data_IF_885978062675
#
_entry.id   IF_885978062675
#
_cell.length_a   1.000
_cell.length_b   1.000
_cell.length_c   1.000
_cell.angle_alpha   90.00
_cell.angle_beta   90.00
_cell.angle_gamma   90.00
#
_symmetry.space_group_name_H-M   'P 1'
#
loop_
_entity.id
_entity.type
_entity.pdbx_description
1 polymer ?
#
# COMPACT_ATOMS: atom_id res chain seq x y z
N UNK A 1 -2.67 12.45 -7.86
CA UNK A 1 -2.41 11.12 -9.11
C UNK A 1 -1.34 10.02 -8.45
N UNK A 2 -1.44 8.96 -8.65
CA UNK A 2 -0.32 8.09 -8.12
C UNK A 2 0.48 7.73 -9.77
N UNK A 3 1.99 7.57 -9.38
CA UNK A 3 2.71 7.55 -10.17
C UNK A 3 3.49 6.36 -10.29
N UNK A 4 4.32 5.51 -11.47
CA UNK A 4 5.07 4.69 -11.69
C UNK A 4 6.40 5.39 -10.73
N UNK A 5 6.48 5.79 -10.70
CA UNK A 5 7.93 6.65 -9.85
C UNK A 5 7.80 6.56 -8.81
N UNK A 6 7.09 5.78 -8.29
CA UNK A 6 6.73 6.10 -6.61
C UNK A 6 5.87 6.82 -5.99
N UNK A 7 5.43 8.29 -6.32
CA UNK A 7 5.12 9.17 -5.96
C UNK A 7 3.19 9.39 -6.05
N UNK A 8 2.77 9.71 -5.12
CA UNK A 8 1.36 10.23 -4.97
C UNK A 8 1.52 11.92 -5.49
N UNK A 9 1.36 12.68 -6.30
CA UNK A 9 0.90 13.71 -6.11
C UNK A 9 0.06 14.77 -6.15
N UNK A 10 -0.08 15.72 -5.67
CA UNK A 10 -1.40 16.57 -5.35
C UNK A 10 -1.03 17.65 -6.73
N UNK A 11 -1.74 18.28 -7.45
CA UNK A 11 -2.10 19.08 -8.12
C UNK A 11 -3.22 19.76 -8.30
N UNK A 12 -2.64 21.11 -8.03
CA UNK A 12 -3.97 22.46 -8.44
C UNK A 12 -4.76 21.55 -9.53
N UNK A 13 -6.54 22.03 -9.29
CA UNK A 13 -7.08 21.94 -10.09
C UNK A 13 -7.15 22.71 -11.76
N UNK A 14 -6.73 24.19 -11.41
CA UNK A 14 -7.09 25.45 -12.24
C UNK A 14 -5.66 25.56 -13.19
N UNK A 15 -4.69 25.30 -12.75
CA UNK A 15 -3.14 25.01 -13.71
C UNK A 15 -2.13 24.29 -13.40
N UNK A 16 -2.44 22.82 -13.12
CA UNK A 16 -1.99 21.71 -12.87
C UNK A 16 -0.36 22.14 -12.28
N UNK A 17 -0.32 23.03 -11.20
CA UNK A 17 0.69 22.99 -10.50
C UNK A 17 1.05 22.16 -8.87
N UNK A 18 2.12 21.74 -9.00
CA UNK A 18 2.51 20.82 -7.81
C UNK A 18 2.01 21.65 -6.39
N UNK A 19 0.89 20.90 -5.87
CA UNK A 19 1.05 21.59 -4.40
C UNK A 19 2.01 21.03 -3.70
N UNK A 20 1.87 19.46 -3.64
CA UNK A 20 2.48 18.22 -2.46
C UNK A 20 2.98 17.29 -3.54
N UNK A 21 3.73 16.59 -3.15
CA UNK A 21 3.96 15.18 -3.83
C UNK A 21 4.90 14.28 -2.09
N UNK A 22 4.35 13.09 -2.42
CA UNK A 22 4.64 11.93 -1.56
C UNK A 22 5.23 10.81 -1.74
N UNK A 23 6.17 10.21 -1.23
CA UNK A 23 7.39 9.32 -1.70
C UNK A 23 6.24 7.67 -1.07
N UNK A 24 5.91 6.91 -1.88
CA UNK A 24 5.46 5.69 -1.30
C UNK A 24 6.27 4.63 -0.75
N UNK A 25 7.33 4.33 -1.46
CA UNK A 25 8.49 3.88 -1.24
C UNK A 25 9.42 4.22 -0.07
N UNK A 26 10.11 3.48 0.59
CA UNK A 26 11.36 3.46 1.62
C UNK A 26 12.43 4.80 1.15
N UNK A 27 12.52 4.48 -0.32
CA UNK A 27 13.83 4.66 -1.06
C UNK A 27 14.00 5.29 -2.57
N UNK A 28 14.61 6.14 -3.52
CA UNK A 28 14.55 6.37 -4.66
C UNK A 28 14.82 4.97 -5.70
N UNK A 29 15.27 3.81 -5.26
CA UNK A 29 15.65 3.04 -6.20
C UNK A 29 14.43 2.67 -6.81
N UNK A 30 15.21 2.39 -8.30
CA UNK A 30 14.34 2.16 -9.45
C UNK A 30 15.19 1.18 -10.51
N UNK A 31 14.10 0.55 -11.01
CA UNK A 31 14.44 -0.76 -11.54
C UNK A 31 13.82 -0.93 -13.21
N UNK A 32 13.94 -1.57 -14.20
CA UNK A 32 13.67 -1.90 -15.37
C UNK A 32 12.43 -2.49 -15.15
N UNK A 33 10.97 -2.40 -15.43
CA UNK A 33 9.81 -3.24 -15.26
C UNK A 33 9.06 -2.79 -16.98
N UNK A 34 8.32 -3.85 -17.81
CA UNK A 34 7.37 -2.93 -18.48
C UNK A 34 8.40 -2.57 -19.50
N UNK A 35 9.78 -2.60 -19.94
CA UNK A 35 10.43 -2.04 -21.01
C UNK A 35 10.71 -0.31 -20.02
N UNK A 36 10.23 0.23 -19.62
CA UNK A 36 10.56 1.21 -18.55
C UNK A 36 11.22 1.42 -17.86
N UNK A 37 12.12 2.93 -17.28
CA UNK A 37 12.31 3.21 -16.01
C UNK A 37 10.85 3.08 -14.78
N UNK A 38 11.49 2.32 -13.92
CA UNK A 38 9.77 2.22 -12.70
C UNK A 38 10.69 2.23 -11.22
N UNK A 39 9.88 3.07 -10.04
CA UNK A 39 10.22 2.70 -8.64
C UNK A 39 9.99 1.15 -8.30
N UNK A 40 10.88 0.75 -7.58
CA UNK A 40 10.85 -0.92 -7.16
C UNK A 40 9.75 -0.57 -6.26
N UNK A 41 9.28 0.31 -5.66
CA UNK A 41 7.74 0.67 -5.42
C UNK A 41 7.21 1.80 -5.66
N UNK A 42 6.65 1.26 -7.12
CA UNK A 42 5.14 2.18 -7.99
C UNK A 42 3.99 2.09 -7.11
N UNK A 43 3.51 3.67 -7.26
CA UNK A 43 2.34 3.75 -6.78
C UNK A 43 0.87 3.30 -7.89
N UNK A 44 0.53 2.59 -7.68
CA UNK A 44 -0.65 2.16 -8.66
C UNK A 44 -1.88 1.79 -8.33
N UNK A 45 -2.84 1.78 -8.52
CA UNK A 45 -4.17 1.55 -7.97
C UNK A 45 -5.17 2.82 -7.87
N UNK A 46 -4.39 3.72 -7.63
CA UNK A 46 -5.09 5.14 -7.70
C UNK A 46 -5.60 5.75 -6.70
N UNK A 47 -5.12 6.62 -5.86
CA UNK A 47 -5.62 7.47 -4.45
C UNK A 47 -7.08 7.27 -4.41
N UNK A 48 -7.57 6.78 -3.15
CA UNK A 48 -9.01 6.88 -2.49
C UNK A 48 -9.23 7.89 -1.71
N UNK A 49 -10.00 9.05 -1.45
CA UNK A 49 -10.60 10.16 -0.94
C UNK A 49 -11.64 10.16 -0.17
N UNK A 50 -11.94 9.97 1.10
CA UNK A 50 -12.61 10.14 2.31
C UNK A 50 -12.30 10.94 3.43
N UNK A 51 -13.75 11.83 4.22
CA UNK A 51 -13.21 12.58 4.89
C UNK A 51 -12.03 13.56 5.30
N UNK A 52 -11.24 13.85 4.13
CA UNK A 52 -10.54 15.02 3.99
C UNK A 52 -9.10 14.03 4.71
N UNK A 53 -8.78 12.96 4.38
CA UNK A 53 -7.68 11.94 3.84
C UNK A 53 -7.45 11.20 2.90
N UNK A 54 -6.64 10.87 2.36
CA UNK A 54 -6.13 10.52 0.85
C UNK A 54 -5.73 9.56 1.38
N UNK A 55 -5.90 8.21 0.59
CA UNK A 55 -5.41 6.69 1.20
C UNK A 55 -4.69 6.05 -0.17
N UNK A 56 -3.36 5.85 -0.39
CA UNK A 56 -3.08 5.41 -1.32
C UNK A 56 -1.93 4.19 -1.03
N UNK A 57 -1.65 3.38 -1.87
CA UNK A 57 -0.30 2.48 -1.57
C UNK A 57 0.53 2.22 -2.98
N UNK A 58 1.80 1.84 -2.24
CA UNK A 58 3.06 2.02 -3.46
C UNK A 58 3.64 0.45 -3.21
N UNK A 59 3.96 -0.32 -4.12
CA UNK A 59 4.72 -1.44 -3.77
C UNK A 59 3.93 -2.50 -4.99
N UNK A 60 4.31 -3.39 -5.72
CA UNK A 60 4.11 -4.84 -6.42
C UNK A 60 4.45 -5.85 -5.86
N UNK A 61 5.60 -6.23 -5.57
CA UNK A 61 6.27 -7.21 -5.01
C UNK A 61 6.26 -7.88 -3.29
N UNK A 62 5.76 -8.44 -2.88
CA UNK A 62 5.74 -9.04 -1.23
C UNK A 62 7.75 -8.99 -1.71
N UNK A 63 8.19 -9.54 -2.14
CA UNK A 63 9.59 -9.11 -1.47
C UNK A 63 10.31 -8.11 -1.17
N UNK A 64 9.84 -6.81 -1.84
CA UNK A 64 10.13 -5.84 -1.94
C UNK A 64 9.91 -4.85 -0.92
N UNK A 65 8.26 -5.63 -0.59
CA UNK A 65 7.65 -4.80 0.41
C UNK A 65 6.50 -3.96 -0.21
N UNK A 66 5.48 -3.41 0.52
CA UNK A 66 4.18 -3.00 0.24
C UNK A 66 4.05 -1.58 1.22
N UNK A 67 3.77 -0.45 0.61
CA UNK A 67 3.75 0.72 1.72
C UNK A 67 1.79 1.23 1.47
N UNK A 68 1.35 1.16 2.69
CA UNK A 68 0.03 1.68 2.43
C UNK A 68 0.17 3.23 3.80
N UNK A 69 -0.26 4.09 2.96
CA UNK A 69 -0.26 5.25 4.07
C UNK A 69 -1.80 5.61 3.63
N UNK A 70 -2.09 7.05 5.16
CA UNK A 70 -3.26 7.55 5.06
C UNK A 70 -2.11 9.34 5.01
N UNK A 71 -2.73 10.20 3.71
CA UNK A 71 -2.05 11.66 4.03
C UNK A 71 -2.98 12.43 4.40
N UNK A 72 -3.37 13.62 4.68
CA UNK A 72 -4.07 14.98 5.09
C UNK A 72 -3.94 15.23 3.56
N UNK A 73 -5.45 15.39 3.15
CA UNK A 73 -5.17 15.58 1.57
C UNK A 73 -5.16 16.46 0.96
N UNK A 74 -5.27 17.93 1.91
CA UNK A 74 -4.39 19.24 1.96
C UNK A 74 -2.93 19.13 1.70
N UNK A 75 -2.54 19.35 2.59
CA UNK A 75 -0.70 19.35 2.88
C UNK A 75 -0.13 18.01 2.65
N UNK A 76 -0.70 16.76 2.48
CA UNK A 76 0.12 15.27 1.78
C UNK A 76 0.94 15.23 3.24
N UNK A 77 0.61 15.41 4.91
CA UNK A 77 1.63 15.44 6.08
C UNK A 77 0.99 13.90 5.98
N UNK A 78 1.91 12.84 6.41
CA UNK A 78 1.07 11.19 7.08
C UNK A 78 0.43 11.59 8.04
N UNK A 79 -0.50 11.04 7.83
CA UNK A 79 -1.16 10.62 9.11
C UNK A 79 -0.64 9.22 10.05
N UNK A 80 -0.64 8.47 8.80
CA UNK A 80 -0.24 7.29 9.08
C UNK A 80 0.49 6.45 8.05
N UNK A 81 1.83 5.21 8.22
CA UNK A 81 1.95 4.25 7.12
C UNK A 81 2.16 2.73 7.68
N UNK A 82 1.21 2.04 7.07
CA UNK A 82 1.40 0.12 7.13
C UNK A 82 2.65 0.05 6.24
N UNK A 83 3.65 -0.54 6.85
CA UNK A 83 5.05 -1.03 6.03
C UNK A 83 4.90 -2.69 5.98
N UNK A 84 4.51 -2.91 7.29
CA UNK A 84 4.60 -4.29 7.32
C UNK A 84 3.75 -5.81 6.84
N UNK A 85 2.23 -5.41 6.29
CA UNK A 85 1.73 -6.26 6.06
C UNK A 85 1.55 -6.97 4.39
N UNK A 86 2.58 -6.07 3.71
CA UNK A 86 2.92 -6.74 2.20
C UNK A 86 4.17 -7.77 2.13
N UNK A 87 4.74 -7.74 3.31
CA UNK A 87 6.23 -9.02 3.47
C UNK A 87 5.81 -9.79 4.88
N UNK A 88 4.53 -10.02 4.74
CA UNK A 88 4.48 -10.97 6.78
C UNK A 88 4.87 -12.26 6.24
N UNK A 89 5.79 -13.23 6.69
CA UNK A 89 6.21 -14.28 6.84
C UNK A 89 5.20 -15.32 7.21
N UNK A 90 4.69 -16.29 5.99
CA UNK A 90 2.97 -16.91 6.13
C UNK A 90 3.38 -18.32 5.49
N UNK A 91 2.23 -19.33 5.81
CA UNK A 91 1.96 -20.49 4.96
C UNK A 91 2.01 -20.25 3.76
N UNK A 92 2.18 -20.61 2.45
CA UNK A 92 1.73 -20.46 1.39
C UNK A 92 1.11 -21.73 0.95
N UNK A 93 0.28 -21.94 -0.04
CA UNK A 93 -1.02 -22.83 -0.78
C UNK A 93 -0.57 -24.05 -1.01
N UNK A 94 0.79 -24.21 -0.80
CA UNK A 94 1.81 -25.66 -0.87
C UNK A 94 2.00 -26.10 0.71
N UNK A 95 1.67 -27.23 1.05
CA UNK A 95 1.61 -28.17 2.22
C UNK A 95 3.50 -27.76 2.79
N UNK A 96 3.57 -27.67 3.67
CA UNK A 96 4.81 -26.90 4.20
C UNK A 96 5.73 -26.38 3.80
N UNK A 97 5.53 -25.22 2.76
CA UNK A 97 5.91 -23.96 2.42
C UNK A 97 5.51 -22.91 2.92
N UNK A 98 6.38 -22.02 3.37
CA UNK A 98 6.23 -20.81 4.28
C UNK A 98 7.15 -19.76 3.04
N UNK A 99 6.82 -18.50 2.88
CA UNK A 99 7.30 -17.67 2.38
C UNK A 99 7.19 -15.99 3.20
N UNK A 100 7.99 -14.91 2.46
CA UNK A 100 7.27 -13.51 2.51
C UNK A 100 6.30 -13.29 1.59
N UNK A 101 5.21 -12.82 1.99
CA UNK A 101 4.01 -12.59 1.44
C UNK A 101 3.32 -11.82 1.95
N UNK A 102 2.03 -11.43 1.51
CA UNK A 102 1.05 -10.64 2.47
C UNK A 102 -0.10 -9.60 1.28
N UNK A 103 -0.13 -8.35 1.91
CA UNK A 103 -1.13 -7.85 0.91
C UNK A 103 -0.58 -6.83 -0.17
N UNK A 104 -0.73 -7.01 -1.27
CA UNK A 104 0.09 -6.29 -2.54
C UNK A 104 -1.07 -5.66 -3.58
N UNK A 105 -1.48 -4.15 -3.85
CA UNK A 105 -2.36 -3.94 -4.23
C UNK A 105 -2.24 -3.73 -5.25
N UNK A 106 -3.34 -4.13 -6.06
CA UNK A 106 -3.64 -4.22 -7.98
C UNK A 106 -5.38 -3.81 -7.87
N UNK A 107 -5.16 -2.61 -8.40
CA UNK A 107 -6.54 -2.15 -8.51
C UNK A 107 -6.77 -0.91 -7.66
N UNK A 108 -7.87 -0.51 -7.86
CA UNK A 108 -9.06 0.66 -6.87
C UNK A 108 -8.78 0.59 -5.58
N UNK A 109 -8.66 1.21 -4.68
CA UNK A 109 -8.78 1.00 -2.91
C UNK A 109 -9.98 1.93 -2.79
N UNK A 110 -10.76 0.88 -2.03
CA UNK A 110 -12.50 1.40 -1.14
C UNK A 110 -12.69 1.87 0.29
N UNK A 111 -12.75 3.08 0.34
CA UNK A 111 -12.82 3.35 1.70
C UNK A 111 -14.06 3.57 1.82
N UNK A 112 -14.60 2.73 3.06
CA UNK A 112 -15.88 2.99 3.74
C UNK A 112 -16.37 3.17 4.92
N UNK A 113 -16.71 4.04 5.74
CA UNK A 113 -17.08 3.83 7.31
C UNK A 113 -15.35 4.24 7.62
N UNK A 114 -15.29 2.62 8.92
CA UNK A 114 -13.64 2.43 9.39
C UNK A 114 -13.01 1.92 8.76
N UNK A 115 -13.82 1.05 7.58
CA UNK A 115 -12.73 0.43 6.43
C UNK A 115 -11.87 0.98 5.67
N UNK A 116 -10.58 0.29 5.06
CA UNK A 116 -10.14 0.15 4.12
C UNK A 116 -9.60 -0.56 3.33
N UNK A 117 -10.53 -0.82 2.57
CA UNK A 117 -9.85 -2.00 1.46
C UNK A 117 -9.11 -2.24 0.26
N UNK A 118 -8.40 -3.03 0.29
CA UNK A 118 -7.29 -3.23 -0.86
C UNK A 118 -7.14 -4.64 -1.68
N UNK A 119 -7.72 -4.56 -2.91
CA UNK A 119 -8.12 -5.24 -4.07
C UNK A 119 -5.94 -5.88 -3.74
N UNK A 120 -6.30 -7.38 -3.93
CA UNK A 120 -4.88 -7.92 -4.23
C UNK A 120 -4.74 -8.59 -5.29
N UNK A 121 -5.82 -8.67 -5.93
CA UNK A 121 -5.33 -9.52 -7.47
C UNK A 121 -6.44 -10.63 -7.46
N UNK A 122 -5.29 -11.69 -7.19
CA UNK A 122 -6.12 -13.01 -7.47
C UNK A 122 -6.14 -13.24 -6.28
N UNK A 123 -5.81 -12.44 -5.05
CA UNK A 123 -5.19 -13.28 -3.30
C UNK A 123 -7.14 -12.69 -2.78
N UNK A 124 -6.93 -12.72 -1.75
CA UNK A 124 -7.59 -12.34 -0.62
C UNK A 124 -7.39 -10.75 -0.44
N UNK A 125 -8.22 -10.08 -0.36
CA UNK A 125 -7.86 -8.34 -0.10
C UNK A 125 -7.96 -8.07 1.10
N UNK A 126 -6.90 -7.53 1.49
CA UNK A 126 -6.80 -6.76 2.33
C UNK A 126 -8.08 -5.63 3.09
N UNK A 127 -8.06 -5.62 4.14
CA UNK A 127 -9.34 -4.83 5.14
C UNK A 127 -8.15 -4.09 6.16
N UNK A 128 -8.37 -2.99 5.95
CA UNK A 128 -7.93 -2.00 7.27
C UNK A 128 -8.59 -0.84 8.19
N UNK A 129 -8.22 -0.88 9.10
CA UNK A 129 -8.78 0.11 9.88
C UNK A 129 -8.38 1.63 9.28
N UNK A 130 -9.38 2.14 9.12
CA UNK A 130 -8.75 3.15 8.07
C UNK A 130 -7.89 4.92 8.98
N UNK A 131 -8.44 4.28 10.21
CA UNK A 131 -7.70 5.40 11.41
C UNK A 131 -6.14 5.14 12.09
N UNK A 132 -6.48 3.93 12.01
CA UNK A 132 -5.25 3.40 12.71
C UNK A 132 -3.93 2.87 11.09
N UNK A 133 -4.56 2.62 10.60
CA UNK A 133 -3.63 1.45 9.26
C UNK A 133 -3.65 0.05 9.68
N UNK A 134 -4.15 -0.34 10.66
CA UNK A 134 -4.02 -1.68 11.45
C UNK A 134 -4.65 -2.62 10.15
N UNK A 135 -4.37 -4.26 10.36
CA UNK A 135 -5.23 -4.94 9.70
C UNK A 135 -6.28 -5.22 10.53
N UNK A 136 -7.48 -5.51 9.87
CA UNK A 136 -8.68 -5.71 9.94
C UNK A 136 -8.22 -7.53 10.29
N UNK A 137 -7.52 -8.41 9.69
CA UNK A 137 -7.18 -9.55 9.42
C UNK A 137 -5.95 -9.95 10.67
N UNK A 138 -5.88 -9.91 11.53
CA UNK A 138 -4.86 -10.38 12.15
C UNK A 138 -3.35 -11.32 11.62
N UNK A 139 -2.86 -11.60 11.31
CA UNK A 139 -1.97 -13.00 10.84
C UNK A 139 -1.96 -13.59 11.85
N UNK A 140 -2.25 -14.93 11.72
CA UNK A 140 -2.35 -16.03 13.18
C UNK A 140 -0.98 -16.68 12.66
N UNK A 141 0.15 -15.53 13.34
CA UNK A 141 1.60 -15.94 13.33
C UNK A 141 2.24 -15.72 15.01
N UNK A 142 1.01 -16.46 16.18
CA UNK A 142 1.74 -16.61 17.43
C UNK A 142 0.94 -17.53 18.38
N UNK A 143 0.11 -18.88 17.66
CA UNK A 143 0.63 -19.72 18.58
C UNK A 143 1.77 -20.78 19.18
N UNK A 144 2.45 -19.98 20.88
CA UNK A 144 3.31 -20.85 20.89
C UNK A 144 3.33 -22.24 21.61
N UNK A 145 3.57 -23.34 20.67
CA UNK A 145 3.48 -24.48 21.52
C UNK A 145 3.97 -24.31 22.70
N UNK A 146 3.63 -24.58 23.66
CA UNK A 146 4.11 -24.61 24.63
C UNK A 146 4.28 -25.93 24.89
N UNK A 147 5.68 -26.43 25.30
CA UNK A 147 6.45 -27.50 26.01
C UNK A 147 5.84 -27.59 27.30
#
# INVERSE_FOLDING_TARGET
>A
MASDDGFLYCLSASDGRQLWKFRGGPNNRMVLGNDRMTSAWPARGGPVVLDNVVYFAAGVWPTDGFHLHALEARTGKPLWSNRDTGSLYMPQPHAGAYGRSGVAAQGHLVASGTNLLVPTGRAVPGAFDRTTGKSLFPSRSTQSHGR
#
